data_IF_121249668414
#
_entry.id   IF_121249668414
#
_cell.length_a   1.000
_cell.length_b   1.000
_cell.length_c   1.000
_cell.angle_alpha   90.00
_cell.angle_beta   90.00
_cell.angle_gamma   90.00
#
_symmetry.space_group_name_H-M   'P 1'
#
loop_
_entity.id
_entity.type
_entity.pdbx_description
1 polymer ?
#
# COMPACT_ATOMS: atom_id res chain seq x y z
N UNK A 1 1.50 -0.74 28.53
CA UNK A 1 2.05 0.26 27.44
C UNK A 1 3.22 0.04 27.55
N UNK A 2 3.78 1.19 27.49
CA UNK A 2 5.30 1.52 27.62
C UNK A 2 6.47 0.43 27.50
N UNK A 3 6.37 -0.07 28.12
CA UNK A 3 7.50 -1.52 28.21
C UNK A 3 6.94 -2.64 27.11
N UNK A 4 5.65 -2.96 26.47
CA UNK A 4 5.11 -3.78 25.45
C UNK A 4 5.49 -2.89 24.60
N UNK A 5 5.58 -1.46 24.07
CA UNK A 5 6.11 -0.87 23.17
C UNK A 5 7.66 -1.26 22.86
N UNK A 6 8.21 -0.98 23.79
CA UNK A 6 9.71 -0.76 23.81
C UNK A 6 10.19 -2.29 23.35
N UNK A 7 9.58 -3.46 24.09
CA UNK A 7 9.88 -4.95 23.19
C UNK A 7 9.65 -5.33 22.09
N UNK A 8 8.54 -4.69 22.02
CA UNK A 8 7.92 -4.93 20.24
C UNK A 8 9.11 -3.66 19.24
N UNK A 9 9.66 -2.86 19.45
CA UNK A 9 10.60 -2.36 18.91
C UNK A 9 11.52 -2.71 18.53
N UNK A 10 11.88 -3.45 19.82
CA UNK A 10 13.39 -4.40 20.13
C UNK A 10 13.32 -5.46 18.88
N UNK A 11 12.16 -5.99 18.98
CA UNK A 11 11.85 -7.13 17.83
C UNK A 11 11.87 -6.42 16.31
N UNK A 12 11.04 -5.89 16.18
CA UNK A 12 11.04 -5.06 14.86
C UNK A 12 12.78 -5.25 14.72
N UNK A 13 13.21 -3.86 15.45
CA UNK A 13 14.63 -4.08 14.90
C UNK A 13 15.56 -5.08 14.24
N UNK A 14 15.29 -6.17 15.06
CA UNK A 14 16.47 -7.51 15.35
C UNK A 14 15.60 -8.30 14.26
N UNK A 15 14.31 -8.21 13.72
CA UNK A 15 13.75 -8.96 12.56
C UNK A 15 14.43 -8.40 11.24
N UNK A 16 14.47 -6.63 10.74
CA UNK A 16 14.77 -5.82 9.79
C UNK A 16 16.22 -5.90 9.79
N UNK A 17 17.59 -5.96 10.50
CA UNK A 17 18.14 -5.91 10.58
C UNK A 17 18.95 -7.43 10.05
N UNK A 18 17.81 -8.37 10.12
CA UNK A 18 18.12 -9.75 9.45
C UNK A 18 17.30 -10.45 8.42
N UNK A 19 16.45 -9.87 7.78
CA UNK A 19 15.77 -9.54 6.80
C UNK A 19 16.00 -8.78 5.61
N UNK A 20 16.31 -7.23 6.52
CA UNK A 20 16.21 -6.73 5.49
C UNK A 20 18.16 -5.64 5.02
N UNK A 21 18.39 -5.63 3.92
CA UNK A 21 19.66 -4.66 3.80
C UNK A 21 19.83 -3.36 4.49
N UNK A 22 20.92 -3.13 5.36
CA UNK A 22 21.26 -1.69 6.02
C UNK A 22 21.86 -0.80 5.07
N UNK A 23 20.94 0.44 5.12
CA UNK A 23 20.97 1.27 4.52
C UNK A 23 22.41 1.95 4.39
N UNK A 24 22.68 2.36 2.86
CA UNK A 24 24.55 2.51 3.09
C UNK A 24 24.33 4.48 3.16
N UNK A 25 25.28 5.16 2.77
CA UNK A 25 25.28 6.45 2.62
C UNK A 25 24.81 6.70 1.09
N UNK A 26 25.68 6.23 0.13
CA UNK A 26 25.33 6.48 -0.90
C UNK A 26 25.84 5.83 -2.06
N UNK A 27 25.83 4.27 -1.84
CA UNK A 27 26.22 2.86 -2.53
C UNK A 27 25.24 2.23 -2.90
N UNK A 28 24.33 2.32 -2.67
CA UNK A 28 22.78 1.48 -2.43
C UNK A 28 21.98 2.70 -2.32
N UNK A 29 20.50 2.28 -2.94
CA UNK A 29 19.60 2.98 -2.47
C UNK A 29 18.55 1.79 -2.14
N UNK A 30 17.48 1.90 -1.01
CA UNK A 30 16.99 0.70 -0.39
C UNK A 30 15.48 1.62 -0.88
N UNK A 31 14.73 0.83 -1.47
CA UNK A 31 13.28 2.11 -1.90
C UNK A 31 12.12 0.68 -1.76
N UNK A 32 10.63 0.81 -1.29
CA UNK A 32 9.77 0.06 -1.11
C UNK A 32 8.13 1.11 -1.36
N UNK A 33 7.38 -0.07 -1.14
CA UNK A 33 6.24 0.58 -1.19
C UNK A 33 5.20 -0.65 -0.28
N UNK A 34 4.43 0.47 0.22
CA UNK A 34 3.16 -0.29 1.31
C UNK A 34 2.25 0.42 1.25
N UNK A 35 0.64 -0.07 1.02
CA UNK A 35 -0.26 0.06 1.11
C UNK A 35 -0.56 0.05 3.16
N UNK A 36 -1.59 1.28 3.79
CA UNK A 36 -0.94 1.32 5.22
C UNK A 36 -2.03 1.31 5.61
N UNK A 37 -3.38 0.59 4.38
CA UNK A 37 -4.81 0.23 5.03
C UNK A 37 -5.51 1.64 6.09
N UNK A 38 -6.67 2.54 4.98
CA UNK A 38 -6.99 3.32 5.34
C UNK A 38 -6.50 3.98 6.33
N UNK A 39 -5.49 4.68 6.56
CA UNK A 39 -4.53 5.11 7.37
C UNK A 39 -5.74 5.72 8.49
N UNK A 40 -5.31 5.61 10.03
CA UNK A 40 -5.98 5.53 11.10
C UNK A 40 -7.83 5.90 11.22
N UNK A 41 -8.13 5.90 9.98
CA UNK A 41 -9.80 6.44 9.72
C UNK A 41 -10.69 5.64 10.75
N UNK A 42 -11.78 5.59 10.95
CA UNK A 42 -12.78 4.85 12.08
C UNK A 42 -13.79 4.55 11.12
N UNK A 43 -14.18 4.59 9.80
CA UNK A 43 -15.49 4.74 9.17
C UNK A 43 -15.86 3.23 9.24
N UNK A 44 -15.16 2.31 9.35
CA UNK A 44 -15.18 0.46 9.45
C UNK A 44 -15.04 -0.05 11.05
N UNK A 45 -15.40 1.37 12.06
CA UNK A 45 -15.13 1.27 13.95
C UNK A 45 -13.95 0.06 14.34
N UNK A 46 -12.69 0.31 13.36
CA UNK A 46 -11.40 -0.62 13.96
C UNK A 46 -10.34 0.55 14.53
N UNK A 47 -10.67 1.69 14.06
CA UNK A 47 -9.71 3.01 14.72
C UNK A 47 -10.60 3.42 15.73
N UNK A 48 -9.58 4.34 15.71
CA UNK A 48 -8.22 4.75 15.70
C UNK A 48 -7.03 3.88 16.27
N UNK A 49 -6.14 3.71 15.44
CA UNK A 49 -5.01 2.48 16.12
C UNK A 49 -4.52 2.52 17.12
N UNK A 50 -3.77 1.51 17.85
CA UNK A 50 -3.19 2.25 19.15
C UNK A 50 -1.84 3.09 19.16
N UNK A 51 -1.24 3.71 19.77
CA UNK A 51 -0.08 4.69 19.90
C UNK A 51 0.62 3.77 19.63
N UNK A 52 1.31 2.80 20.23
CA UNK A 52 1.88 1.48 19.69
C UNK A 52 2.39 1.58 18.41
N UNK A 53 1.13 1.37 18.01
CA UNK A 53 0.95 1.34 16.32
C UNK A 53 2.16 2.39 15.36
N UNK A 54 2.03 3.52 16.25
CA UNK A 54 2.22 4.57 15.21
C UNK A 54 3.94 4.33 15.48
N UNK A 55 4.58 4.02 16.16
CA UNK A 55 5.76 3.69 16.88
C UNK A 55 6.57 2.83 16.06
N UNK A 56 5.49 1.39 15.78
CA UNK A 56 6.16 0.35 15.22
C UNK A 56 6.14 0.87 13.52
N UNK A 57 5.31 1.40 13.30
CA UNK A 57 5.19 2.10 11.86
C UNK A 57 6.16 2.71 11.66
N UNK A 58 6.48 3.72 12.15
CA UNK A 58 7.66 4.81 12.49
C UNK A 58 9.39 3.60 12.13
N UNK A 59 9.38 2.89 13.05
CA UNK A 59 10.49 2.47 12.79
C UNK A 59 10.75 1.18 11.34
N UNK A 60 9.86 0.33 11.30
CA UNK A 60 9.78 0.07 9.36
C UNK A 60 9.60 0.83 8.43
N UNK A 61 9.51 2.60 8.62
CA UNK A 61 9.79 2.61 7.58
C UNK A 61 10.76 3.64 8.01
N UNK A 62 11.61 3.75 8.84
CA UNK A 62 12.38 4.41 9.00
C UNK A 62 13.72 3.64 8.37
N UNK A 63 13.70 1.99 8.15
CA UNK A 63 14.48 1.24 7.48
C UNK A 63 14.71 1.59 6.08
N UNK A 64 13.95 2.46 5.01
CA UNK A 64 13.66 2.75 3.74
C UNK A 64 14.27 3.99 3.58
N UNK A 65 15.62 4.10 2.61
CA UNK A 65 15.54 5.52 1.73
C UNK A 65 14.56 6.28 1.78
N UNK A 66 13.42 5.65 0.93
CA UNK A 66 12.06 6.15 0.43
C UNK A 66 11.07 4.89 -0.31
N UNK A 67 9.85 5.45 0.61
CA UNK A 67 9.08 4.26 0.90
C UNK A 67 7.30 5.29 -0.45
N UNK A 68 7.10 4.30 -1.22
CA UNK A 68 5.54 4.67 -1.58
C UNK A 68 4.77 4.37 -0.65
N UNK A 69 3.75 5.19 -0.35
CA UNK A 69 2.58 5.22 0.46
C UNK A 69 1.33 5.07 0.13
N UNK A 70 0.17 4.14 0.36
CA UNK A 70 -1.25 4.09 -0.21
C UNK A 70 -1.91 4.67 0.75
N UNK A 71 -2.88 4.80 0.58
CA UNK A 71 -4.31 4.52 1.80
C UNK A 71 -4.11 5.49 2.63
N UNK A 72 -3.76 6.63 2.60
CA UNK A 72 -3.62 7.72 3.50
C UNK A 72 -4.72 8.69 3.42
N UNK A 73 -5.67 8.51 4.28
CA UNK A 73 -6.63 8.95 4.38
C UNK A 73 -6.90 10.66 4.50
N UNK A 74 -8.52 11.27 4.23
CA UNK A 74 -8.73 12.89 4.12
C UNK A 74 -8.07 13.66 5.39
N UNK A 75 -7.98 13.00 6.81
CA UNK A 75 -7.62 13.87 7.62
C UNK A 75 -5.90 13.09 7.70
N UNK A 76 -5.36 13.83 7.99
CA UNK A 76 -3.78 14.33 7.45
C UNK A 76 -3.21 14.15 9.14
N UNK A 77 -4.10 14.70 10.32
CA UNK A 77 -3.64 14.20 11.73
C UNK A 77 -2.66 13.48 12.32
N UNK A 78 -3.16 11.56 11.58
CA UNK A 78 -2.25 11.09 12.19
C UNK A 78 -0.97 10.65 11.49
N UNK A 79 -1.52 11.05 10.22
CA UNK A 79 -0.22 11.05 9.24
C UNK A 79 0.99 11.81 9.53
N UNK A 80 0.50 13.54 10.14
CA UNK A 80 1.85 14.10 10.26
C UNK A 80 2.53 13.88 11.91
N UNK A 81 1.19 12.98 12.82
CA UNK A 81 1.95 12.09 13.90
C UNK A 81 2.84 11.55 13.38
N UNK A 82 2.28 10.41 12.74
CA UNK A 82 3.79 9.09 12.10
C UNK A 82 4.45 9.84 11.55
N UNK A 83 4.82 11.20 10.53
CA UNK A 83 5.64 11.35 10.28
C UNK A 83 6.68 11.97 11.69
N UNK A 84 6.31 13.15 12.34
CA UNK A 84 6.93 13.59 13.42
C UNK A 84 7.67 12.33 14.46
N UNK A 85 6.55 11.49 14.46
CA UNK A 85 7.53 9.88 14.95
C UNK A 85 8.59 9.80 14.61
N UNK A 86 9.12 9.66 12.69
CA UNK A 86 10.01 9.54 11.99
C UNK A 86 11.07 10.37 12.72
N UNK A 87 11.02 11.77 12.68
CA UNK A 87 12.22 12.81 13.42
C UNK A 87 12.17 13.78 11.78
N UNK A 88 13.30 14.61 11.96
CA UNK A 88 12.89 15.32 11.37
C UNK A 88 14.26 15.37 10.15
N UNK A 89 14.98 14.69 9.61
CA UNK A 89 15.37 13.79 8.67
C UNK A 89 14.26 13.27 7.44
N UNK A 90 13.01 12.93 7.82
CA UNK A 90 12.21 12.53 6.77
C UNK A 90 11.36 13.52 6.47
N UNK A 91 10.89 13.47 5.04
CA UNK A 91 9.74 14.24 4.15
C UNK A 91 9.04 13.78 3.62
N UNK A 92 7.99 14.27 2.56
CA UNK A 92 6.83 13.81 2.12
C UNK A 92 6.19 14.60 1.43
N UNK A 93 6.01 14.08 -0.09
CA UNK A 93 5.06 14.03 -0.68
C UNK A 93 4.15 13.48 -1.22
N UNK A 94 3.08 14.17 -1.32
CA UNK A 94 1.42 13.02 -1.75
C UNK A 94 0.77 13.91 -2.60
N UNK A 95 0.09 13.34 -3.04
CA UNK A 95 -1.33 13.76 -3.70
C UNK A 95 -2.60 14.42 -3.23
N UNK A 96 -3.28 15.13 -3.71
CA UNK A 96 -4.74 15.29 -2.78
C UNK A 96 -5.76 14.48 -3.04
N UNK A 97 -6.91 14.14 -2.08
CA UNK A 97 -7.98 13.50 -2.48
C UNK A 97 -8.78 12.90 -3.62
N UNK A 98 -8.51 12.21 -4.43
CA UNK A 98 -9.01 12.02 -5.45
C UNK A 98 -10.92 12.10 -5.10
N UNK A 99 -11.48 13.19 -6.17
CA UNK A 99 -12.82 13.45 -5.70
C UNK A 99 -13.77 12.35 -6.25
N UNK A 100 -13.24 10.98 -7.27
CA UNK A 100 -13.86 11.00 -7.86
C UNK A 100 -14.81 9.24 -6.79
N UNK A 101 -15.88 8.92 -6.70
CA UNK A 101 -16.54 7.71 -6.06
C UNK A 101 -15.50 6.43 -6.06
N UNK A 102 -14.83 6.28 -7.00
CA UNK A 102 -14.17 5.00 -7.24
C UNK A 102 -12.31 5.37 -6.01
N UNK A 103 -12.17 6.94 -6.12
CA UNK A 103 -10.95 6.95 -5.48
C UNK A 103 -10.95 6.98 -3.55
N UNK A 104 -11.69 6.64 -3.10
CA UNK A 104 -11.99 6.29 -1.69
C UNK A 104 -11.89 7.26 -0.78
N UNK A 105 -11.58 8.80 -1.27
CA UNK A 105 -11.44 10.01 -0.24
C UNK A 105 -9.77 9.18 0.03
N UNK A 106 -8.43 9.08 -0.84
CA UNK A 106 -7.17 8.53 -0.23
C UNK A 106 -6.25 8.47 -1.22
N UNK A 107 -4.95 9.19 -0.56
CA UNK A 107 -4.03 9.92 -1.60
C UNK A 107 -3.32 8.82 -1.43
N UNK A 108 -2.14 9.14 -2.25
CA UNK A 108 -0.87 8.74 -2.75
C UNK A 108 0.10 9.38 -2.62
N UNK A 109 1.61 8.94 -1.66
CA UNK A 109 2.45 9.54 -1.55
C UNK A 109 3.31 8.52 -1.51
N UNK A 110 4.95 9.70 -1.32
CA UNK A 110 6.16 9.00 -0.91
C UNK A 110 6.67 9.97 0.61
N UNK A 111 7.24 8.79 0.96
CA UNK A 111 8.26 9.54 2.72
C UNK A 111 9.50 8.99 2.04
N UNK A 112 10.54 9.91 2.38
CA UNK A 112 11.96 9.90 1.92
C UNK A 112 12.86 10.38 3.07
N UNK A 113 14.00 9.98 3.33
CA UNK A 113 15.22 10.23 4.13
C UNK A 113 15.80 11.21 3.63
N UNK A 114 15.55 12.88 3.69
CA UNK A 114 16.44 13.71 3.35
C UNK A 114 17.50 13.62 3.43
N UNK A 115 18.86 13.21 4.35
CA UNK A 115 19.83 12.77 4.27
C UNK A 115 20.12 12.16 3.28
N UNK A 116 19.66 11.77 2.22
CA UNK A 116 20.05 10.51 1.02
C UNK A 116 19.24 11.00 0.02
N UNK A 117 17.90 10.92 -0.06
CA UNK A 117 16.78 11.46 -1.47
C UNK A 117 16.62 12.65 -1.57
N UNK A 118 16.34 13.31 -2.24
CA UNK A 118 16.47 14.83 -2.70
C UNK A 118 15.41 15.15 -3.60
N UNK A 119 13.95 15.45 -3.38
CA UNK A 119 13.12 15.79 -4.68
C UNK A 119 13.67 16.94 -5.60
N UNK A 120 13.51 16.28 -6.77
CA UNK A 120 13.94 17.28 -7.95
C UNK A 120 12.78 18.18 -8.46
N UNK A 121 12.09 18.69 -7.93
CA UNK A 121 10.91 19.62 -7.92
C UNK A 121 10.01 19.14 -9.22
N UNK A 122 10.07 17.70 -9.45
CA UNK A 122 9.08 17.60 -10.68
C UNK A 122 7.74 16.54 -9.76
N UNK A 123 6.48 16.76 -9.82
CA UNK A 123 5.50 16.03 -9.45
C UNK A 123 4.60 16.30 -10.22
N UNK A 124 3.58 15.08 -10.70
CA UNK A 124 2.65 15.14 -11.05
C UNK A 124 1.65 13.96 -11.02
N UNK A 125 0.24 14.17 -11.28
CA UNK A 125 -0.64 12.92 -11.64
C UNK A 125 -0.43 12.30 -12.86
N UNK A 126 -0.90 11.02 -13.15
CA UNK A 126 -1.31 10.65 -14.53
C UNK A 126 -2.43 10.60 -15.09
N UNK A 127 -3.05 11.77 -15.87
CA UNK A 127 -4.45 11.47 -16.56
C UNK A 127 -4.23 11.25 -17.68
N UNK A 128 -5.43 10.03 -18.61
CA UNK A 128 -5.71 9.70 -19.64
C UNK A 128 -5.90 10.69 -20.68
N UNK A 129 -5.42 11.05 -21.65
CA UNK A 129 -6.13 11.61 -23.10
C UNK A 129 -7.26 11.12 -23.07
N UNK A 130 -8.36 11.96 -23.65
CA UNK A 130 -9.59 11.65 -23.84
C UNK A 130 -10.03 10.49 -23.99
N UNK A 131 -9.22 10.24 -25.26
CA UNK A 131 -8.68 9.12 -26.76
C UNK A 131 -9.08 7.77 -25.94
N UNK A 132 -7.74 7.95 -24.88
CA UNK A 132 -7.40 7.09 -24.13
C UNK A 132 -7.77 6.78 -22.73
N UNK A 133 -9.06 7.40 -22.18
CA UNK A 133 -9.76 6.78 -21.40
C UNK A 133 -9.84 5.66 -21.31
N UNK A 134 -10.56 4.83 -20.33
CA UNK A 134 -10.43 3.30 -19.84
C UNK A 134 -12.42 3.21 -20.19
N UNK A 135 -12.22 2.51 -21.31
CA UNK A 135 -13.64 2.10 -21.59
C UNK A 135 -14.53 1.34 -21.39
N UNK A 136 -15.67 0.85 -20.68
CA UNK A 136 -16.50 0.18 -19.98
C UNK A 136 -17.52 -0.37 -21.31
N UNK A 137 -17.92 -0.27 -22.49
CA UNK A 137 -18.88 0.06 -23.30
C UNK A 137 -19.64 1.18 -23.29
N UNK A 138 -20.25 1.89 -21.97
CA UNK A 138 -20.92 2.87 -21.79
C UNK A 138 -20.53 3.97 -21.06
N UNK A 139 -18.93 3.63 -20.68
CA UNK A 139 -18.15 4.95 -20.27
C UNK A 139 -16.99 5.13 -20.17
N UNK A 140 -16.82 6.44 -20.52
CA UNK A 140 -14.94 6.45 -20.43
C UNK A 140 -15.09 6.96 -18.96
N UNK A 141 -13.59 6.20 -18.63
CA UNK A 141 -12.75 6.83 -17.33
C UNK A 141 -11.67 6.97 -17.21
N UNK A 142 -11.85 8.02 -16.14
CA UNK A 142 -9.96 7.96 -15.50
C UNK A 142 -9.83 6.80 -14.70
N UNK A 143 -8.11 6.90 -14.19
CA UNK A 143 -7.94 5.72 -13.29
C UNK A 143 -8.69 6.20 -11.67
N UNK A 144 -9.26 4.85 -11.40
CA UNK A 144 -10.02 4.97 -10.09
C UNK A 144 -9.21 6.00 -8.94
N UNK A 145 -7.94 6.00 -8.80
CA UNK A 145 -6.98 6.93 -8.02
C UNK A 145 -5.76 7.05 -9.15
N UNK A 146 -5.78 8.51 -9.17
CA UNK A 146 -4.92 8.77 -10.34
C UNK A 146 -3.18 8.46 -9.58
N UNK A 147 -2.28 7.99 -10.67
CA UNK A 147 -0.97 7.20 -10.30
C UNK A 147 -0.31 8.65 -10.48
N UNK A 148 0.53 8.92 -8.76
CA UNK A 148 1.04 9.56 -9.17
C UNK A 148 2.98 9.26 -9.10
N UNK A 149 3.70 10.64 -9.47
CA UNK A 149 4.98 10.34 -9.91
C UNK A 149 5.91 11.87 -9.35
N UNK A 150 6.60 11.60 -9.42
CA UNK A 150 7.59 12.41 -8.39
C UNK A 150 9.43 11.56 -9.36
N UNK A 151 10.19 13.35 -9.55
CA UNK A 151 11.75 12.86 -9.89
C UNK A 151 12.34 13.13 -8.11
N UNK A 152 12.90 12.13 -7.94
CA UNK A 152 13.89 11.99 -6.57
C UNK A 152 15.39 11.55 -7.83
N UNK A 153 16.62 11.94 -6.20
CA UNK A 153 17.94 11.51 -6.70
C UNK A 153 18.27 11.28 -5.44
N UNK A 154 19.55 10.55 -5.57
CA UNK A 154 20.17 9.77 -4.39
C UNK A 154 21.35 9.76 -5.11
N UNK A 155 22.40 10.53 -4.53
CA UNK A 155 24.24 10.40 -5.01
C UNK A 155 23.42 11.12 -6.75
N UNK A 156 24.07 10.07 -7.33
CA UNK A 156 24.17 10.52 -9.34
C UNK A 156 23.06 9.97 -9.90
N UNK A 157 22.32 8.81 -8.78
CA UNK A 157 21.15 7.87 -9.16
C UNK A 157 19.79 9.05 -9.38
N UNK A 158 19.33 9.61 -10.41
CA UNK A 158 18.06 10.26 -10.78
C UNK A 158 17.06 9.45 -11.28
N UNK A 159 15.99 9.42 -10.79
CA UNK A 159 14.65 8.44 -11.10
C UNK A 159 13.60 9.27 -10.57
N UNK A 160 12.49 8.90 -11.37
CA UNK A 160 11.09 8.80 -11.12
C UNK A 160 10.52 7.96 -10.68
N UNK A 161 9.35 7.82 -9.47
CA UNK A 161 9.17 7.09 -8.73
C UNK A 161 7.68 7.29 -9.08
N UNK A 162 6.85 6.50 -9.37
CA UNK A 162 5.75 6.54 -9.42
C UNK A 162 4.92 5.37 -9.26
N UNK A 163 3.73 5.77 -8.25
CA UNK A 163 3.08 5.00 -7.22
C UNK A 163 1.73 4.67 -7.75
N UNK A 164 0.73 3.59 -7.58
CA UNK A 164 -0.60 3.54 -8.03
C UNK A 164 -1.36 2.58 -7.03
N UNK A 165 -2.67 2.86 -6.91
CA UNK A 165 -3.44 2.01 -6.43
C UNK A 165 -4.32 1.53 -7.12
N UNK A 166 -4.48 0.55 -7.99
CA UNK A 166 -5.07 0.14 -9.33
C UNK A 166 -6.49 -0.26 -8.56
N UNK A 167 -7.50 0.05 -9.60
CA UNK A 167 -8.99 -0.53 -9.45
C UNK A 167 -9.20 -2.32 -8.89
N UNK A 168 -9.55 -2.00 -7.38
CA UNK A 168 -9.70 -3.51 -7.19
C UNK A 168 -11.00 -4.25 -8.15
N UNK A 169 -12.08 -3.92 -7.40
CA UNK A 169 -13.39 -4.27 -7.86
C UNK A 169 -14.27 -5.26 -7.50
N UNK A 170 -14.40 -6.42 -8.22
CA UNK A 170 -14.84 -7.88 -7.49
C UNK A 170 -14.17 -9.11 -7.79
N UNK A 171 -13.96 -9.92 -7.02
CA UNK A 171 -13.46 -11.38 -7.41
C UNK A 171 -14.27 -11.99 -8.68
N UNK A 172 -13.11 -12.59 -9.29
CA UNK A 172 -13.50 -13.28 -10.65
C UNK A 172 -13.19 -12.20 -11.77
N UNK A 173 -12.45 -13.51 -12.91
CA UNK A 173 -11.41 -13.39 -13.94
C UNK A 173 -12.46 -12.65 -15.04
N UNK A 174 -13.53 -12.79 -14.83
CA UNK A 174 -14.59 -13.17 -15.82
C UNK A 174 -15.62 -11.97 -15.90
N UNK A 175 -15.22 -10.86 -14.99
CA UNK A 175 -16.21 -9.99 -14.58
C UNK A 175 -15.90 -8.50 -15.61
N UNK A 176 -16.58 -7.81 -15.85
CA UNK A 176 -16.48 -6.10 -16.26
C UNK A 176 -15.25 -5.42 -15.21
N UNK A 177 -15.53 -5.43 -14.03
CA UNK A 177 -14.66 -5.36 -12.79
C UNK A 177 -12.95 -5.45 -13.08
N UNK A 178 -12.98 -7.09 -13.23
CA UNK A 178 -11.52 -6.94 -13.91
C UNK A 178 -10.72 -6.71 -14.61
N UNK A 179 -11.65 -6.91 -15.99
CA UNK A 179 -11.28 -6.20 -16.94
C UNK A 179 -10.90 -4.61 -17.03
N UNK A 180 -11.70 -3.62 -16.31
CA UNK A 180 -11.00 -2.27 -15.83
C UNK A 180 -9.88 -2.85 -15.34
N UNK A 181 -9.98 -3.49 -14.03
CA UNK A 181 -8.53 -3.68 -13.39
C UNK A 181 -7.33 -3.95 -14.26
N UNK A 182 -6.93 -4.71 -15.50
CA UNK A 182 -6.57 -5.09 -16.49
C UNK A 182 -6.04 -3.95 -17.31
N UNK A 183 -7.10 -3.09 -17.70
CA UNK A 183 -7.15 -1.56 -17.92
C UNK A 183 -6.71 -0.60 -17.87
N UNK A 184 -6.18 -0.81 -16.47
CA UNK A 184 -5.67 -0.01 -15.94
C UNK A 184 -4.80 -0.28 -15.47
N UNK A 185 -4.19 -1.20 -15.35
CA UNK A 185 -2.55 -1.93 -15.42
C UNK A 185 -1.82 -1.26 -16.74
N UNK A 186 -2.96 -1.67 -17.90
CA UNK A 186 -2.29 -1.81 -19.40
C UNK A 186 -1.92 -0.27 -19.58
N UNK A 187 -2.52 0.46 -19.01
CA UNK A 187 -2.96 1.68 -19.08
C UNK A 187 -1.46 2.97 -18.75
N UNK A 188 -1.39 2.32 -16.78
CA UNK A 188 -0.32 2.98 -16.72
C UNK A 188 0.67 2.86 -17.07
N UNK A 189 1.24 1.31 -17.24
CA UNK A 189 2.35 0.75 -17.84
C UNK A 189 2.43 1.40 -19.03
N UNK A 190 1.87 1.37 -20.08
CA UNK A 190 2.10 2.03 -21.13
C UNK A 190 2.42 3.64 -21.03
N UNK A 191 1.58 3.89 -20.08
CA UNK A 191 2.49 5.54 -20.00
C UNK A 191 4.06 5.52 -19.45
N UNK A 192 3.95 5.06 -18.39
CA UNK A 192 5.29 4.98 -18.01
C UNK A 192 6.20 4.50 -18.80
N UNK A 193 6.20 3.53 -19.57
CA UNK A 193 7.35 2.59 -20.47
C UNK A 193 7.48 4.14 -21.44
N UNK A 194 5.92 4.68 -22.60
CA UNK A 194 6.62 5.60 -23.24
C UNK A 194 7.22 7.05 -22.81
N UNK A 195 6.81 7.06 -21.41
CA UNK A 195 7.90 8.78 -20.58
C UNK A 195 9.42 7.89 -20.37
N UNK A 196 9.65 6.31 -20.42
CA UNK A 196 10.65 6.22 -20.33
C UNK A 196 11.88 6.28 -21.67
N UNK A 197 11.03 5.84 -22.49
CA UNK A 197 11.50 6.22 -23.70
C UNK A 197 12.21 7.29 -24.32
N UNK A 198 11.57 8.74 -23.89
CA UNK A 198 11.73 9.60 -23.79
C UNK A 198 12.79 10.51 -23.07
N UNK A 199 12.75 9.95 -21.39
CA UNK A 199 13.65 10.44 -20.94
C UNK A 199 14.45 9.10 -20.26
N UNK A 200 16.23 9.68 -21.39
CA UNK A 200 17.42 9.05 -20.48
C UNK A 200 17.81 9.13 -19.29
N UNK A 201 17.46 10.52 -19.06
CA UNK A 201 18.57 10.89 -17.23
C UNK A 201 17.67 10.27 -16.56
N UNK A 202 16.51 9.78 -16.43
CA UNK A 202 15.68 9.31 -15.37
C UNK A 202 15.38 7.72 -15.36
N UNK A 203 15.99 6.68 -14.03
CA UNK A 203 15.17 5.61 -13.81
C UNK A 203 13.96 5.85 -14.00
N UNK A 204 12.95 5.36 -14.41
CA UNK A 204 11.54 5.05 -14.30
C UNK A 204 11.00 3.53 -13.33
N UNK A 205 10.86 4.19 -11.94
CA UNK A 205 10.23 2.77 -11.31
C UNK A 205 8.62 2.96 -11.13
N UNK A 206 7.85 1.77 -11.13
CA UNK A 206 6.56 1.86 -11.16
C UNK A 206 6.11 1.05 -10.02
N UNK A 207 5.98 1.86 -8.86
CA UNK A 207 5.13 0.65 -7.60
C UNK A 207 4.08 0.29 -6.69
N UNK A 208 3.15 0.08 -6.28
CA UNK A 208 2.13 0.71 -5.62
C UNK A 208 1.50 -1.09 -5.10
N UNK A 209 -0.11 -1.04 -5.15
CA UNK A 209 -0.83 -1.90 -5.18
C UNK A 209 -1.31 -1.93 -6.43
N UNK A 210 -1.36 -3.27 -7.58
CA UNK A 210 -1.52 -3.31 -8.31
C UNK A 210 -2.86 -4.39 -8.26
N UNK A 211 -3.57 -4.86 -7.64
CA UNK A 211 -4.46 -5.83 -6.68
C UNK A 211 -4.30 -6.77 -8.03
N UNK A 212 -2.55 -7.65 -7.68
CA UNK A 212 -2.24 -8.55 -8.73
C UNK A 212 -2.43 -10.03 -7.91
N UNK A 213 -3.01 -10.82 -7.59
CA UNK A 213 -3.33 -11.88 -6.91
C UNK A 213 -2.40 -12.90 -7.07
N UNK A 214 -1.89 -12.89 -8.39
CA UNK A 214 -1.08 -14.12 -8.61
C UNK A 214 0.29 -13.94 -9.58
N UNK A 215 1.49 -14.19 -9.09
CA UNK A 215 2.50 -13.75 -10.43
C UNK A 215 2.13 -14.34 -11.80
N UNK A 216 1.29 -15.31 -11.73
CA UNK A 216 1.26 -15.69 -13.55
C UNK A 216 -0.56 -14.92 -13.90
N UNK A 217 -0.56 -14.76 -15.09
CA UNK A 217 -1.97 -13.90 -15.44
C UNK A 217 -1.79 -12.71 -16.15
N UNK A 218 -3.32 -12.42 -16.62
CA UNK A 218 -3.11 -11.17 -17.46
C UNK A 218 -2.78 -9.62 -16.88
N UNK A 219 -2.97 -9.45 -15.49
CA UNK A 219 -2.55 -8.25 -14.91
C UNK A 219 -0.94 -8.24 -15.19
N UNK A 220 -0.20 -9.65 -14.93
CA UNK A 220 1.26 -9.55 -14.64
C UNK A 220 1.18 -9.45 -15.84
N UNK A 221 1.17 -10.17 -16.79
CA UNK A 221 1.31 -9.91 -18.32
C UNK A 221 1.02 -8.42 -19.49
N UNK A 222 0.30 -7.62 -18.03
CA UNK A 222 0.16 -6.50 -18.68
C UNK A 222 1.32 -5.11 -18.15
N UNK A 223 2.24 -5.70 -17.29
CA UNK A 223 3.22 -4.88 -16.59
C UNK A 223 4.60 -5.20 -18.31
N UNK A 224 4.80 -7.01 -17.84
CA UNK A 224 5.78 -7.40 -18.71
C UNK A 224 5.39 -6.90 -20.73
N UNK A 225 4.47 -6.68 -20.93
CA UNK A 225 3.71 -6.46 -22.11
C UNK A 225 4.81 -5.42 -22.59
N UNK A 226 4.77 -4.37 -21.76
CA UNK A 226 5.03 -2.70 -21.97
C UNK A 226 7.03 -2.76 -21.53
N UNK A 227 7.48 -4.18 -21.50
CA UNK A 227 9.12 -3.96 -20.90
C UNK A 227 9.44 -3.81 -20.18
N UNK A 228 8.14 -4.15 -19.06
CA UNK A 228 8.73 -3.59 -17.61
C UNK A 228 9.64 -4.92 -16.92
N UNK A 229 10.57 -4.82 -16.58
CA UNK A 229 11.18 -6.06 -15.01
C UNK A 229 10.54 -6.12 -13.88
N UNK A 230 9.91 -6.69 -13.45
CA UNK A 230 9.15 -7.43 -12.32
C UNK A 230 10.27 -8.47 -11.34
N UNK A 231 10.34 -7.28 -10.21
CA UNK A 231 10.88 -7.98 -8.77
C UNK A 231 10.05 -8.73 -8.60
N UNK A 232 10.02 -10.34 -8.84
CA UNK A 232 9.28 -11.44 -8.52
C UNK A 232 8.74 -11.85 -7.42
N UNK A 233 8.64 -11.46 -6.01
CA UNK A 233 8.28 -11.20 -4.74
C UNK A 233 8.17 -12.82 -4.46
N UNK A 234 8.93 -13.63 -4.04
CA UNK A 234 8.99 -14.81 -2.99
C UNK A 234 7.85 -14.97 -2.29
N UNK A 235 7.11 -14.46 -2.00
CA UNK A 235 6.24 -14.96 -0.51
C UNK A 235 5.05 -13.66 -1.40
N UNK A 236 3.63 -13.71 -1.16
CA UNK A 236 2.51 -12.89 -1.46
C UNK A 236 2.69 -11.40 -0.54
N UNK A 237 2.56 -10.57 -0.67
CA UNK A 237 2.62 -9.44 0.06
C UNK A 237 1.15 -8.66 1.14
N UNK A 238 0.73 -9.67 1.37
CA UNK A 238 -0.77 -9.47 2.12
C UNK A 238 -0.01 -10.22 3.44
N UNK A 239 -1.11 -9.55 4.26
CA UNK A 239 -0.90 -10.20 5.77
C UNK A 239 -1.03 -12.26 5.49
N UNK A 240 -1.78 -12.82 4.96
CA UNK A 240 -1.50 -14.16 5.00
C UNK A 240 -0.57 -14.41 3.99
N UNK A 241 0.35 -13.64 3.40
CA UNK A 241 1.32 -13.81 2.34
C UNK A 241 1.17 -15.04 1.54
N UNK A 242 -0.36 -14.96 0.88
CA UNK A 242 -0.89 -15.40 -0.01
C UNK A 242 -1.34 -15.05 -1.14
N UNK A 243 -1.28 -13.49 -1.62
CA UNK A 243 -1.64 -12.65 -2.77
C UNK A 243 -0.43 -11.58 -2.89
N UNK A 244 -0.20 -11.70 -3.81
CA UNK A 244 1.08 -10.54 -4.47
C UNK A 244 0.31 -9.02 -4.99
N UNK A 245 -0.01 -8.59 -4.50
CA UNK A 245 -1.08 -7.41 -4.88
C UNK A 245 0.04 -6.20 -5.04
N UNK A 246 0.99 -6.48 -4.30
CA UNK A 246 2.30 -5.01 -4.40
C UNK A 246 3.08 -5.36 -5.34
N UNK A 247 4.03 -4.64 -6.43
CA UNK A 247 4.49 -4.67 -7.23
C UNK A 247 5.57 -3.73 -7.08
N UNK A 248 7.11 -3.89 -7.30
CA UNK A 248 8.27 -3.19 -7.35
C UNK A 248 8.45 -3.24 -9.01
N UNK A 249 8.51 -2.64 -9.93
CA UNK A 249 8.60 -2.81 -11.57
C UNK A 249 9.57 -2.02 -12.28
N UNK A 250 10.51 -1.70 -12.67
CA UNK A 250 11.26 -0.72 -13.42
C UNK A 250 11.45 -1.32 -14.88
N UNK A 251 11.72 0.23 -15.99
CA UNK A 251 11.86 0.16 -16.79
C UNK A 251 13.65 -0.28 -17.51
N UNK A 252 13.66 -1.36 -17.73
CA UNK A 252 15.25 -1.65 -18.00
C UNK A 252 15.81 -0.74 -19.61
N UNK A 253 16.54 0.33 -18.63
CA UNK A 253 17.60 0.93 -19.34
C UNK A 253 19.13 0.19 -19.43
N UNK A 254 19.31 -0.39 -20.05
CA UNK A 254 20.46 -1.57 -20.17
C UNK A 254 21.61 -1.12 -19.49
N UNK A 255 22.03 -1.67 -18.46
CA UNK A 255 22.79 -1.41 -16.72
C UNK A 255 22.60 -0.05 -15.78
N UNK A 256 21.62 0.44 -15.91
CA UNK A 256 21.21 1.39 -14.76
C UNK A 256 21.04 1.07 -13.45
N UNK A 257 19.71 0.07 -13.63
CA UNK A 257 18.78 -0.31 -12.44
C UNK A 257 19.40 -1.99 -12.27
N UNK A 258 19.98 -2.31 -11.30
CA UNK A 258 21.06 -3.44 -10.92
C UNK A 258 20.41 -3.26 -9.34
N UNK A 259 20.06 -5.09 -8.49
CA UNK A 259 20.00 -5.00 -7.15
C UNK A 259 21.33 -5.05 -7.08
N UNK A 260 21.28 -4.44 -6.05
CA UNK A 260 22.70 -4.68 -4.81
C UNK A 260 22.75 -5.79 -4.22
N UNK A 261 24.21 -6.11 -3.92
CA UNK A 261 24.33 -7.71 -3.52
C UNK A 261 23.51 -8.86 -3.94
N UNK A 262 22.99 -8.85 -4.95
CA UNK A 262 21.98 -9.66 -5.30
C UNK A 262 21.93 -11.06 -4.72
N UNK A 263 23.75 -11.61 -4.64
CA UNK A 263 23.73 -13.18 -4.18
C UNK A 263 23.82 -13.17 -2.22
N UNK A 264 23.29 -12.16 -1.85
CA UNK A 264 23.23 -11.69 -0.51
C UNK A 264 21.60 -12.73 -0.32
N UNK A 265 20.97 -12.85 -0.90
CA UNK A 265 19.59 -13.18 -0.96
C UNK A 265 18.44 -12.26 -0.46
N UNK A 266 18.81 -11.09 0.35
CA UNK A 266 18.22 -10.31 1.33
C UNK A 266 17.98 -8.79 0.52
N UNK A 267 18.31 -8.75 -0.72
CA UNK A 267 18.32 -7.36 -2.28
C UNK A 267 17.14 -7.37 -2.06
N UNK A 268 16.01 -7.61 -2.29
CA UNK A 268 14.49 -7.69 -2.21
C UNK A 268 13.35 -8.50 -1.18
N UNK A 269 12.63 -8.20 -0.72
CA UNK A 269 11.66 -9.24 -0.07
C UNK A 269 10.26 -8.29 0.08
N UNK A 270 9.89 -9.16 1.37
CA UNK A 270 8.20 -8.57 1.80
C UNK A 270 9.17 -8.93 3.12
N UNK A 271 8.24 -7.56 4.05
CA UNK A 271 8.57 -7.44 5.46
C UNK A 271 7.13 -8.22 6.41
N UNK A 272 6.97 -9.15 7.18
CA UNK A 272 5.63 -9.01 8.08
C UNK A 272 5.91 -9.17 9.28
N UNK A 273 5.50 -7.59 9.44
CA UNK A 273 5.63 -7.12 10.66
C UNK A 273 5.06 -8.05 11.94
N UNK A 274 4.06 -8.71 11.57
CA UNK A 274 3.25 -9.47 12.50
C UNK A 274 4.15 -10.48 13.00
N UNK A 275 5.24 -10.57 12.32
CA UNK A 275 6.42 -11.82 13.70
C UNK A 275 7.30 -11.64 14.47
N UNK A 276 6.51 -10.41 14.52
CA UNK A 276 7.96 -9.07 15.66
C UNK A 276 6.68 -8.40 16.66
N UNK A 277 5.33 -8.24 16.21
CA UNK A 277 4.29 -7.60 16.71
C UNK A 277 2.61 -8.00 16.89
N UNK A 278 2.06 -7.46 17.35
CA UNK A 278 0.68 -8.15 17.58
C UNK A 278 0.44 -9.69 16.79
N UNK A 279 1.29 -10.53 17.61
CA UNK A 279 1.62 -11.68 17.39
C UNK A 279 0.68 -12.62 18.05
N UNK A 280 0.14 -13.90 17.85
CA UNK A 280 -0.40 -14.62 18.72
C UNK A 280 -0.42 -14.92 20.09
N UNK A 281 0.80 -15.15 20.44
CA UNK A 281 1.61 -14.78 22.03
C UNK A 281 1.00 -13.81 22.47
N UNK A 282 1.18 -12.51 21.61
CA UNK A 282 0.66 -11.23 21.69
C UNK A 282 -0.66 -11.08 22.79
N UNK A 283 -2.02 -11.45 21.86
CA UNK A 283 -3.37 -11.70 21.96
C UNK A 283 -3.73 -11.15 23.64
N UNK A 284 -3.14 -12.12 24.36
CA UNK A 284 -3.50 -11.68 25.98
C UNK A 284 -3.43 -9.92 26.36
N UNK A 285 -2.69 -9.48 26.01
CA UNK A 285 -2.31 -7.90 26.30
C UNK A 285 -3.06 -7.24 25.51
N UNK A 286 -3.89 -7.29 24.26
CA UNK A 286 -4.66 -6.65 23.69
C UNK A 286 -6.06 -7.32 23.99
N UNK A 287 -6.61 -8.14 24.15
CA UNK A 287 -7.90 -8.80 24.45
C UNK A 287 -9.06 -7.55 24.51
N UNK A 288 -8.34 -6.56 25.72
CA UNK A 288 -9.28 -6.17 25.99
C UNK A 288 -9.35 -4.52 25.16
N UNK A 289 -8.51 -4.30 24.15
CA UNK A 289 -8.83 -3.35 23.29
C UNK A 289 -9.47 -4.28 22.21
N UNK A 290 -9.17 -5.46 21.56
CA UNK A 290 -10.54 -5.84 20.72
C UNK A 290 -12.43 -6.22 21.38
N UNK A 291 -11.84 -6.51 22.39
CA UNK A 291 -13.07 -6.41 23.10
C UNK A 291 -14.17 -5.00 23.32
N UNK A 292 -12.95 -3.83 23.01
CA UNK A 292 -13.29 -2.74 23.48
C UNK A 292 -14.35 -2.55 21.97
N UNK A 293 -13.18 -3.03 20.85
CA UNK A 293 -13.61 -2.46 19.47
C UNK A 293 -14.70 -3.47 18.73
N UNK A 294 -14.99 -4.79 19.80
CA UNK A 294 -16.17 -5.41 19.14
C UNK A 294 -17.25 -4.64 19.91
N UNK A 295 -17.31 -4.14 20.81
CA UNK A 295 -18.49 -3.56 21.43
C UNK A 295 -18.77 -1.97 20.88
N UNK A 296 -17.78 -1.61 20.20
CA UNK A 296 -18.64 0.09 19.38
C UNK A 296 -18.75 -0.89 18.22
N UNK A 297 -18.35 -2.14 17.25
CA UNK A 297 -18.87 -2.18 16.20
C UNK A 297 -20.31 -2.72 16.83
N UNK A 298 -20.50 -3.63 17.89
CA UNK A 298 -21.76 -4.06 17.89
C UNK A 298 -23.27 -3.12 18.48
N UNK A 299 -22.61 -1.84 18.64
CA UNK A 299 -23.48 -0.52 19.08
C UNK A 299 -23.71 0.05 17.41
N UNK A 300 -22.72 0.51 16.70
CA UNK A 300 -22.67 0.91 15.38
C UNK A 300 -23.82 -0.03 14.73
N UNK A 301 -23.59 -1.55 14.82
CA UNK A 301 -24.25 -2.18 13.80
C UNK A 301 -25.86 -1.85 14.19
N UNK A 302 -26.53 -1.93 15.87
CA UNK A 302 -27.33 -1.66 16.29
C UNK A 302 -28.28 -0.58 15.66
N UNK A 303 -27.18 0.50 15.68
CA UNK A 303 -27.71 1.78 15.28
C UNK A 303 -27.99 1.81 13.47
N UNK A 304 -27.44 1.21 12.96
CA UNK A 304 -27.39 0.95 11.52
C UNK A 304 -28.62 0.06 11.48
N UNK A 305 -28.89 -1.19 12.12
CA UNK A 305 -30.48 -1.76 12.38
C UNK A 305 -31.77 -0.82 12.59
N UNK A 306 -31.53 0.07 13.16
CA UNK A 306 -32.43 1.11 14.08
C UNK A 306 -33.42 1.96 13.00
N UNK A 307 -31.63 2.29 11.80
CA UNK A 307 -32.02 3.33 10.90
C UNK A 307 -33.04 2.76 9.84
N UNK A 308 -32.77 1.13 9.69
CA UNK A 308 -32.97 0.05 8.37
C UNK A 308 -34.45 0.17 8.83
N UNK A 309 -34.55 -0.04 10.11
CA UNK A 309 -35.90 -0.60 10.32
C UNK A 309 -36.85 0.62 10.67
N UNK A 310 -36.59 1.79 10.98
CA UNK A 310 -37.24 2.83 10.54
C UNK A 310 -37.49 3.66 9.15
N UNK A 311 -36.58 3.33 8.17
CA UNK A 311 -37.09 3.50 6.55
C UNK A 311 -37.97 2.43 6.19
N UNK A 312 -37.95 0.99 6.14
CA UNK A 312 -38.72 -0.13 6.13
C UNK A 312 -40.67 0.78 6.62
N UNK A 313 -40.16 0.88 8.05
CA UNK A 313 -41.88 2.03 8.16
C UNK A 313 -42.64 3.20 7.71
N UNK A 314 -41.18 3.57 7.08
CA UNK A 314 -42.48 4.50 6.21
C UNK A 314 -43.36 4.58 4.92
N UNK A 315 -44.34 5.19 5.40
CA UNK A 315 -45.48 4.63 4.35
C UNK A 315 -45.58 4.95 2.73
N UNK A 316 -44.50 5.47 2.92
CA UNK A 316 -44.21 6.07 1.15
C UNK A 316 -42.86 5.44 0.35
N UNK A 317 -42.08 4.70 1.51
CA UNK A 317 -41.01 3.99 0.48
C UNK A 317 -41.23 3.58 -0.53
N UNK A 318 -40.44 3.51 -1.25
CA UNK A 318 -40.19 2.93 -3.11
C UNK A 318 -39.56 1.81 -2.74
N UNK A 319 -39.94 0.59 -3.53
CA UNK A 319 -39.27 -0.62 -3.68
C UNK A 319 -38.24 -0.95 -3.79
N UNK A 320 -37.16 -0.18 -4.73
CA UNK A 320 -35.74 0.21 -4.17
C UNK A 320 -35.14 -0.13 -3.40
N UNK A 321 -35.82 1.60 -2.59
CA UNK A 321 -35.20 2.28 -1.26
C UNK A 321 -36.14 0.97 -0.39
N UNK A 322 -37.14 0.13 -0.49
CA UNK A 322 -37.68 -1.54 0.92
C UNK A 322 -36.35 -2.09 0.72
N UNK A 323 -36.05 -2.87 -0.60
CA UNK A 323 -35.17 -3.93 -0.88
C UNK A 323 -33.23 -3.87 -0.03
N UNK A 324 -33.61 -2.51 -0.63
CA UNK A 324 -31.89 -2.02 0.01
C UNK A 324 -32.21 -1.81 1.68
N UNK A 325 -33.29 -1.48 2.29
CA UNK A 325 -32.88 -1.42 3.81
C UNK A 325 -33.57 -3.05 4.55
N UNK A 326 -34.10 -3.51 3.71
CA UNK A 326 -34.23 -4.91 4.07
C UNK A 326 -32.90 -5.59 3.97
N UNK A 327 -31.75 -5.51 2.83
CA UNK A 327 -30.77 -5.63 2.65
C UNK A 327 -29.63 -5.34 3.82
N UNK A 328 -29.80 -3.61 4.39
CA UNK A 328 -29.29 -3.25 5.13
C UNK A 328 -29.46 -3.58 6.92
N UNK A 329 -30.61 -4.43 7.05
CA UNK A 329 -31.01 -4.52 8.04
C UNK A 329 -30.57 -6.03 8.64
N UNK A 330 -30.92 -6.96 7.52
CA UNK A 330 -30.12 -8.36 7.58
C UNK A 330 -28.28 -8.48 7.75
N UNK A 331 -28.00 -7.26 6.79
CA UNK A 331 -26.49 -7.22 7.28
C UNK A 331 -26.35 -6.99 8.54
N UNK A 332 -26.83 -6.51 9.23
CA UNK A 332 -26.79 -5.48 10.69
C UNK A 332 -26.93 -6.60 11.64
N UNK A 333 -28.02 -7.24 11.73
CA UNK A 333 -28.52 -8.73 12.60
C UNK A 333 -27.53 -9.50 12.38
N UNK A 334 -27.08 -9.89 10.99
CA UNK A 334 -26.01 -10.94 10.87
C UNK A 334 -24.68 -10.44 11.84
N UNK A 335 -24.19 -9.19 11.24
CA UNK A 335 -22.93 -8.09 12.21
C UNK A 335 -22.95 -8.40 13.87
N UNK A 336 -24.32 -8.35 14.12
CA UNK A 336 -24.73 -8.04 15.32
C UNK A 336 -24.32 -9.81 15.87
N UNK A 337 -25.04 -10.81 15.36
CA UNK A 337 -24.97 -12.40 16.28
C UNK A 337 -23.73 -12.90 15.91
N UNK A 338 -22.76 -11.90 14.77
CA UNK A 338 -21.53 -12.61 14.53
C UNK A 338 -20.34 -12.03 15.88
N UNK A 339 -21.00 -10.59 16.24
CA UNK A 339 -19.97 -9.94 17.31
C UNK A 339 -20.37 -10.06 18.29
N UNK A 340 -21.60 -11.03 18.22
CA UNK A 340 -22.32 -11.41 20.09
C UNK A 340 -21.09 -12.63 20.24
N UNK A 341 -20.99 -13.78 19.56
CA UNK A 341 -20.09 -14.81 19.01
C UNK A 341 -18.94 -14.74 19.30
N UNK A 342 -18.39 -13.79 19.27
CA UNK A 342 -16.51 -13.40 18.85
C UNK A 342 -16.68 -12.75 20.21
N UNK A 343 -17.44 -12.04 20.73
CA UNK A 343 -17.37 -11.36 22.30
C UNK A 343 -17.17 -12.70 23.65
N UNK A 344 -17.94 -13.54 23.12
CA UNK A 344 -17.83 -14.77 24.41
C UNK A 344 -16.83 -15.72 24.40
N UNK A 345 -16.94 -16.03 22.77
CA UNK A 345 -15.83 -17.82 22.79
C UNK A 345 -14.17 -16.89 22.71
N UNK A 346 -13.61 -16.79 23.45
CA UNK A 346 -12.12 -16.60 23.20
C UNK A 346 -11.48 -16.92 22.14
N UNK A 347 -11.72 -18.41 21.53
CA UNK A 347 -11.28 -18.81 20.63
C UNK A 347 -11.68 -18.38 19.28
N UNK A 348 -12.56 -17.86 19.11
CA UNK A 348 -13.16 -16.83 17.94
C UNK A 348 -12.51 -15.51 17.95
N UNK A 349 -12.28 -15.02 19.06
CA UNK A 349 -12.04 -13.29 19.44
C UNK A 349 -10.10 -13.03 19.08
N UNK A 350 -9.52 -15.10 19.43
CA UNK A 350 -7.95 -15.13 19.30
C UNK A 350 -7.90 -14.65 17.28
N UNK A 351 -9.14 -15.51 17.05
CA UNK A 351 -8.99 -15.98 15.69
C UNK A 351 -9.45 -14.29 14.86
N UNK A 352 -10.56 -13.10 15.09
CA UNK A 352 -10.66 -12.13 14.71
C UNK A 352 -9.36 -11.51 15.18
N UNK A 353 -8.82 -11.29 15.96
CA UNK A 353 -7.83 -10.49 16.74
C UNK A 353 -6.61 -10.82 15.45
N UNK A 354 -6.20 -11.97 14.90
CA UNK A 354 -5.13 -12.26 14.53
C UNK A 354 -5.67 -12.25 12.48
N UNK A 355 -6.62 -12.26 12.35
CA UNK A 355 -7.17 -12.59 10.80
C UNK A 355 -7.88 -11.13 10.44
N UNK A 356 -8.30 -10.00 11.47
CA UNK A 356 -9.02 -9.06 11.33
C UNK A 356 -8.47 -8.34 12.15
N UNK A 357 -8.67 -7.85 13.35
CA UNK A 357 -8.83 -6.66 14.25
C UNK A 357 -6.84 -5.70 13.95
N UNK A 358 -5.96 -7.13 14.20
CA UNK A 358 -4.57 -6.43 14.11
C UNK A 358 -4.34 -5.95 12.29
N UNK A 359 -4.95 -6.17 11.70
CA UNK A 359 -4.53 -5.45 10.63
C UNK A 359 -4.84 -4.02 10.17
N UNK A 360 -6.00 -3.37 11.01
CA UNK A 360 -5.93 -2.18 11.05
C UNK A 360 -4.77 -1.60 12.30
N UNK A 361 -4.45 -2.07 13.27
CA UNK A 361 -3.42 -1.58 13.57
C UNK A 361 -1.93 -1.23 13.02
N UNK A 362 -1.87 -2.12 12.06
CA UNK A 362 -0.39 -2.37 10.96
C UNK A 362 -1.28 -2.07 9.62
N UNK A 363 -1.10 -2.97 9.00
CA UNK A 363 -2.18 -3.12 7.39
C UNK A 363 -1.96 -4.17 7.06
N UNK A 364 -3.42 -4.99 6.13
CA UNK A 364 -2.89 -6.09 5.52
C UNK A 364 -2.13 -6.09 4.34
N UNK A 365 -1.83 -5.15 4.08
CA UNK A 365 -0.48 -5.39 3.51
C UNK A 365 0.77 -5.09 4.40
N UNK A 366 1.52 -5.93 3.40
CA UNK A 366 3.02 -5.49 3.86
C UNK A 366 4.01 -5.03 3.42
N UNK A 367 4.93 -4.32 3.74
CA UNK A 367 6.19 -3.58 3.39
C UNK A 367 6.99 -4.33 1.84
N UNK A 368 6.85 -4.25 0.91
CA UNK A 368 7.60 -4.65 -0.14
C UNK A 368 8.81 -4.08 -0.58
N UNK A 369 10.02 -4.21 -0.69
CA UNK A 369 11.28 -3.50 -0.76
C UNK A 369 12.15 -4.36 -1.90
N UNK A 370 13.16 -3.17 -2.12
CA UNK A 370 14.57 -3.30 -2.82
C UNK A 370 15.63 -2.55 -2.68
N UNK A 371 16.96 -2.95 -2.50
CA UNK A 371 18.35 -2.91 -2.64
C UNK A 371 18.42 -2.20 -4.06
N UNK A 372 18.65 -1.53 -4.88
CA UNK A 372 19.35 -1.00 -5.49
C UNK A 372 20.84 -0.43 -5.37
N UNK A 373 21.57 -1.03 -6.95
CA UNK A 373 23.23 -0.76 -6.64
C UNK A 373 22.67 0.56 -7.87
N UNK A 374 23.43 2.21 -6.65
CA UNK A 374 23.63 3.23 -7.48
C UNK A 374 24.86 4.00 -7.67
N UNK A 375 25.70 3.30 -7.63
CA UNK A 375 26.46 3.87 -7.59
C UNK A 375 27.63 3.53 -9.22
N UNK A 376 27.39 4.06 -10.06
CA UNK A 376 27.47 3.61 -11.64
C UNK A 376 29.02 4.44 -11.40
N UNK A 377 29.81 5.39 -10.95
CA UNK A 377 30.52 6.08 -11.12
C UNK A 377 31.98 5.59 -12.11
N UNK A 378 32.42 4.09 -11.88
CA UNK A 378 33.68 3.80 -12.41
C UNK A 378 33.13 3.19 -14.08
N UNK A 379 31.73 2.55 -13.97
CA UNK A 379 30.95 2.56 -15.23
C UNK A 379 30.96 3.56 -16.05
N UNK A 380 30.49 4.32 -15.64
CA UNK A 380 30.53 5.91 -16.45
C UNK A 380 32.26 6.64 -16.72
N UNK A 381 33.50 6.44 -15.91
CA UNK A 381 34.66 6.72 -16.25
C UNK A 381 34.96 5.95 -17.39
N UNK A 382 34.54 4.61 -17.54
CA UNK A 382 35.23 3.71 -18.09
C UNK A 382 34.34 4.45 -19.54
N UNK A 383 33.36 4.27 -19.49
CA UNK A 383 32.67 4.80 -20.68
C UNK A 383 32.83 6.31 -21.55
N UNK A 384 33.26 6.96 -20.90
CA UNK A 384 34.14 7.80 -21.18
C UNK A 384 35.67 7.81 -21.83
N UNK A 385 36.46 6.90 -21.68
CA UNK A 385 37.46 6.23 -22.38
C UNK A 385 37.65 5.87 -23.44
N UNK A 386 35.94 5.04 -24.03
CA UNK A 386 35.45 4.37 -24.85
C UNK A 386 34.95 5.40 -25.80
N UNK A 387 34.35 6.23 -25.24
CA UNK A 387 33.61 7.43 -26.43
C UNK A 387 34.72 8.46 -26.85
N UNK A 388 35.84 8.45 -26.41
CA UNK A 388 37.42 9.38 -26.93
C UNK A 388 38.12 9.01 -28.13
N UNK A 389 37.86 7.43 -28.62
CA UNK A 389 38.21 7.83 -29.81
C UNK A 389 37.30 7.52 -31.01
#
# INVERSE_FOLDING_TARGET
>A
MKNRTIDGLKRIRSQIASTMPIRTAGRTLLLGTWNIRNFDDNRFRHGPRLDEAFFYLAEVISAFDILAVQEICQDLTPFRRLVDTLGPEHDYIMTDVTLGESGNSERLGFIYNRNKVSFTGIAGELVLPFDQQISDVTNKRQFARTPFSCTFQSAWFKFNFSTVHIYYGKEGRNTPQFARRVAEIDAVAKFVARRAESDRENAHILVGDFNIEELEGPTFDALAKHGFEVFKNRQGSNATQTKFYDQISFMPEVGRVTLANPESGTAHGVVSIFESVFREEDFPLYDDAVLDTIGQRTDDAKERLAKARERLQRPDIDERSKERAEKDAAAAEAAIEELAMIRTDAVARRDYYLKDWRTYQISDHLPLFVELDIDFATAYLDSLKSSGN
#
